data_IF_028613648330
#
_entry.id   IF_028613648330
#
_cell.length_a   1.000
_cell.length_b   1.000
_cell.length_c   1.000
_cell.angle_alpha   90.00
_cell.angle_beta   90.00
_cell.angle_gamma   90.00
#
_symmetry.space_group_name_H-M   'P 1'
#
loop_
_entity.id
_entity.type
_entity.pdbx_description
1 polymer ?
#
# COMPACT_ATOMS: atom_id res chain seq x y z
N UNK A 1 -3.72 3.95 14.13
CA UNK A 1 -4.14 2.81 14.67
C UNK A 1 -5.30 3.04 15.20
N UNK A 2 -6.41 2.01 15.62
CA UNK A 2 -7.21 2.06 16.32
C UNK A 2 -6.76 0.65 17.20
N UNK A 3 -6.59 1.09 18.56
CA UNK A 3 -5.99 -0.14 19.14
C UNK A 3 -6.67 -1.37 19.48
N UNK A 4 -6.47 -2.40 19.67
CA UNK A 4 -6.80 -3.81 20.00
C UNK A 4 -5.97 -4.81 20.64
N UNK A 5 -7.40 -5.90 20.78
CA UNK A 5 -6.28 -6.50 21.91
C UNK A 5 -5.75 -7.74 20.70
N UNK A 6 -6.01 -8.00 19.77
CA UNK A 6 -5.26 -8.97 18.70
C UNK A 6 -3.75 -8.63 18.63
N UNK A 7 -3.44 -7.35 18.54
CA UNK A 7 -1.73 -7.03 18.12
C UNK A 7 -1.46 -5.98 19.74
N UNK A 8 -1.85 -6.18 20.78
CA UNK A 8 -0.99 -5.80 21.83
C UNK A 8 0.59 -5.95 21.55
N UNK A 9 0.68 -6.85 21.30
CA UNK A 9 2.15 -7.29 21.16
C UNK A 9 3.25 -6.25 20.54
N UNK A 10 2.16 -6.26 19.64
CA UNK A 10 2.95 -5.02 18.60
C UNK A 10 2.93 -3.72 18.85
N UNK A 11 2.16 -3.44 19.61
CA UNK A 11 1.50 -1.87 20.38
C UNK A 11 2.67 -1.75 21.84
N UNK A 12 3.10 -2.78 22.59
CA UNK A 12 4.02 -3.34 23.69
C UNK A 12 5.26 -2.86 23.02
N UNK A 13 5.73 -3.54 21.50
CA UNK A 13 6.88 -3.42 20.66
C UNK A 13 6.96 -2.07 20.21
N UNK A 14 5.88 -1.38 20.20
CA UNK A 14 6.22 0.01 19.44
C UNK A 14 6.22 1.17 20.65
N UNK A 15 6.44 0.97 21.66
CA UNK A 15 6.95 2.37 22.95
C UNK A 15 8.07 2.42 22.93
N UNK A 16 9.13 1.52 22.60
CA UNK A 16 10.71 1.55 22.63
C UNK A 16 10.94 2.20 21.42
N UNK A 17 10.61 2.55 20.58
CA UNK A 17 10.94 2.67 18.70
C UNK A 17 10.58 4.37 18.15
N UNK A 18 11.30 4.69 17.78
CA UNK A 18 10.99 6.05 17.15
C UNK A 18 9.46 6.18 16.10
N UNK A 19 8.78 5.52 16.17
CA UNK A 19 8.00 5.25 15.05
C UNK A 19 6.77 5.92 16.41
N UNK A 20 6.29 7.19 15.78
CA UNK A 20 4.86 7.49 15.80
C UNK A 20 3.90 7.17 15.74
N UNK A 21 2.84 6.97 16.65
CA UNK A 21 1.87 6.11 16.44
C UNK A 21 0.90 7.41 16.91
N UNK A 22 -0.16 7.35 15.51
CA UNK A 22 -1.46 8.11 15.94
C UNK A 22 -2.41 7.06 15.60
N UNK A 23 -3.34 8.11 16.91
CA UNK A 23 -4.39 6.94 17.52
C UNK A 23 -5.53 7.30 16.75
N UNK A 24 -6.30 6.75 16.29
CA UNK A 24 -7.73 7.05 15.61
C UNK A 24 -9.20 6.54 16.25
N UNK A 25 -10.08 7.28 16.33
CA UNK A 25 -11.54 6.59 16.89
C UNK A 25 -12.27 5.25 16.01
N UNK A 26 -11.89 5.61 14.88
CA UNK A 26 -12.07 4.13 14.26
C UNK A 26 -11.26 3.96 12.45
N UNK A 27 -11.58 2.61 12.34
CA UNK A 27 -10.74 2.35 11.80
C UNK A 27 -10.79 2.76 9.86
N UNK A 28 -11.54 2.93 9.46
CA UNK A 28 -11.87 3.36 8.09
C UNK A 28 -11.44 5.20 8.72
N UNK A 29 -11.02 5.89 9.75
CA UNK A 29 -10.28 7.10 9.08
C UNK A 29 -8.58 6.62 9.54
N UNK A 30 -8.33 5.62 10.49
CA UNK A 30 -6.91 5.41 10.69
C UNK A 30 -6.41 4.76 9.13
N UNK A 31 -7.29 3.48 8.65
CA UNK A 31 -7.31 3.44 7.17
C UNK A 31 -6.96 4.27 5.98
N UNK A 32 -8.05 5.53 6.08
CA UNK A 32 -8.06 6.47 5.21
C UNK A 32 -6.89 7.68 5.36
N UNK A 33 -6.26 7.77 6.76
CA UNK A 33 -5.23 8.63 7.20
C UNK A 33 -3.96 8.20 6.41
N UNK A 34 -3.97 6.55 6.45
CA UNK A 34 -2.94 5.78 5.98
C UNK A 34 -2.54 5.79 4.07
N UNK A 35 -3.74 5.88 3.65
CA UNK A 35 -4.10 6.31 2.30
C UNK A 35 -3.10 7.81 1.64
N UNK A 36 -4.12 8.71 2.76
CA UNK A 36 -3.21 10.02 2.30
C UNK A 36 -2.14 10.08 2.75
N UNK A 37 -1.68 9.69 3.63
CA UNK A 37 0.01 9.68 4.13
C UNK A 37 0.65 9.03 2.80
N UNK A 38 0.57 7.78 2.08
CA UNK A 38 1.11 6.88 1.45
C UNK A 38 1.20 7.54 -0.28
N UNK A 39 -0.12 8.53 -0.12
CA UNK A 39 -0.33 9.44 -1.08
C UNK A 39 0.43 10.52 -1.41
N UNK A 40 0.42 11.38 0.16
CA UNK A 40 1.77 12.45 -0.17
C UNK A 40 2.62 12.18 0.09
N UNK A 41 3.69 11.20 0.94
CA UNK A 41 4.92 10.83 0.65
C UNK A 41 5.45 9.95 -0.49
N UNK A 42 4.74 9.44 -1.37
CA UNK A 42 5.49 8.15 -1.65
C UNK A 42 5.87 7.04 -1.71
N UNK A 43 5.80 6.69 0.06
CA UNK A 43 6.07 5.21 0.58
C UNK A 43 4.94 4.99 1.31
N UNK A 44 4.64 3.55 1.32
CA UNK A 44 3.52 2.99 1.66
C UNK A 44 2.97 3.57 3.46
N UNK A 45 1.81 4.06 3.23
CA UNK A 45 0.60 4.64 4.36
C UNK A 45 0.97 3.56 5.06
N UNK A 46 0.77 3.44 6.72
CA UNK A 46 0.92 2.20 7.48
C UNK A 46 -0.56 2.36 8.48
N UNK A 47 -1.05 1.01 8.59
CA UNK A 47 -2.46 1.48 9.40
C UNK A 47 -2.60 0.01 10.11
N UNK A 48 -2.67 0.10 11.68
CA UNK A 48 -3.09 -1.39 12.36
C UNK A 48 -4.57 -1.30 12.79
N UNK A 49 -4.95 -2.18 12.44
CA UNK A 49 -6.29 -2.92 13.14
C UNK A 49 -6.94 -4.19 13.57
N UNK A 50 -7.96 -4.15 14.61
CA UNK A 50 -7.94 -5.01 15.09
C UNK A 50 -8.25 -6.38 14.12
N UNK A 51 -8.98 -7.57 14.78
CA UNK A 51 -9.38 -8.05 14.04
C UNK A 51 -10.53 -8.33 13.45
N UNK A 52 -11.75 -8.97 12.63
CA UNK A 52 -12.97 -9.17 12.11
C UNK A 52 -13.40 -7.72 12.06
N UNK A 53 -14.39 -7.05 13.13
CA UNK A 53 -15.32 -5.53 12.78
C UNK A 53 -13.58 -4.29 12.71
N UNK A 54 -12.92 -4.58 13.07
CA UNK A 54 -11.50 -3.46 13.01
C UNK A 54 -11.25 -3.12 11.42
N UNK A 55 -11.08 -4.74 11.28
CA UNK A 55 -9.87 -5.12 9.26
C UNK A 55 -11.71 -4.86 8.62
N UNK A 56 -12.70 -4.74 8.46
CA UNK A 56 -13.63 -4.50 7.89
C UNK A 56 -14.05 -3.12 7.94
N UNK A 57 -14.56 -2.40 9.03
CA UNK A 57 -14.26 -0.87 8.90
C UNK A 57 -12.95 -0.41 8.06
N UNK A 58 -12.14 -0.68 8.15
CA UNK A 58 -10.70 -0.63 7.39
C UNK A 58 -10.72 -0.39 5.78
N UNK A 59 -11.95 -1.45 5.63
CA UNK A 59 -11.87 -1.70 3.89
C UNK A 59 -12.52 -0.55 3.01
N UNK A 60 -13.03 0.60 3.65
CA UNK A 60 -13.12 1.83 2.72
C UNK A 60 -12.09 2.36 2.36
N UNK A 61 -10.58 2.67 3.34
CA UNK A 61 -9.25 3.33 2.99
C UNK A 61 -8.42 2.35 1.70
N UNK A 62 -8.71 0.68 2.22
CA UNK A 62 -8.11 -0.18 0.83
C UNK A 62 -8.69 -0.25 -0.24
N UNK A 63 -10.19 -0.10 -0.03
CA UNK A 63 -10.29 0.11 -1.50
C UNK A 63 -9.97 1.43 -2.14
N UNK A 64 -10.06 2.68 -1.73
CA UNK A 64 -9.69 3.86 -1.75
C UNK A 64 -8.04 3.76 -2.57
N UNK A 65 -7.43 3.32 -1.63
CA UNK A 65 -5.81 3.16 -1.78
C UNK A 65 -5.99 2.18 -3.17
N UNK A 66 -6.56 0.91 -3.55
CA UNK A 66 -6.75 -0.01 -4.76
C UNK A 66 -6.89 1.10 -5.76
N UNK A 67 -7.67 2.01 -5.73
CA UNK A 67 -8.55 2.79 -6.65
C UNK A 67 -7.60 3.80 -7.39
N UNK A 68 -7.12 4.70 -6.49
CA UNK A 68 -6.05 6.00 -6.75
C UNK A 68 -4.56 5.16 -6.57
N UNK A 69 -4.35 3.76 -6.75
CA UNK A 69 -3.01 3.24 -7.09
C UNK A 69 -1.96 3.98 -5.70
N UNK A 70 -2.65 3.58 -4.87
CA UNK A 70 -1.90 4.81 -3.47
C UNK A 70 -0.83 3.32 -2.62
N UNK A 71 0.07 3.24 -2.71
CA UNK A 71 1.22 2.34 -1.82
C UNK A 71 0.49 2.30 -0.60
N UNK A 72 0.26 1.33 0.32
CA UNK A 72 -0.37 0.82 1.63
C UNK A 72 -0.08 -0.56 2.23
N UNK A 73 -0.05 -0.46 3.64
CA UNK A 73 0.00 -1.64 4.29
C UNK A 73 -0.69 -1.75 5.35
N UNK A 74 -1.93 -2.39 5.43
CA UNK A 74 -2.86 -3.06 6.74
C UNK A 74 -2.17 -4.19 7.36
N UNK A 75 -1.57 -3.67 8.49
CA UNK A 75 -1.73 -4.82 9.48
C UNK A 75 -3.04 -5.07 10.03
N UNK A 76 -3.35 -6.23 10.01
CA UNK A 76 -4.68 -6.79 10.41
C UNK A 76 -4.55 -7.70 11.71
N UNK A 77 -4.66 -7.70 12.75
CA UNK A 77 -4.62 -8.70 13.96
C UNK A 77 -5.30 -9.75 13.00
N UNK A 78 -5.23 -11.09 14.07
CA UNK A 78 -5.95 -12.29 13.56
C UNK A 78 -6.12 -13.30 14.76
N UNK A 79 -7.13 -14.16 14.85
CA UNK A 79 -7.31 -15.14 15.92
C UNK A 79 -6.19 -16.10 15.98
N UNK A 80 -6.19 -16.52 16.92
CA UNK A 80 -5.14 -18.00 17.39
C UNK A 80 -4.91 -18.75 16.14
N UNK A 81 -3.54 -19.25 15.55
CA UNK A 81 -3.77 -20.32 14.31
C UNK A 81 -4.39 -21.30 14.67
N UNK A 82 -4.44 -21.75 16.01
CA UNK A 82 -4.96 -23.49 16.13
C UNK A 82 -7.13 -22.96 16.23
N UNK A 83 -7.23 -21.90 15.98
CA UNK A 83 -8.71 -21.84 16.11
C UNK A 83 -8.92 -21.77 14.90
N UNK A 84 -8.39 -21.45 13.78
CA UNK A 84 -8.80 -21.74 12.20
C UNK A 84 -10.04 -22.69 11.79
N UNK A 85 -11.12 -22.00 11.18
CA UNK A 85 -11.86 -22.67 10.81
C UNK A 85 -12.90 -23.63 11.71
N UNK A 86 -13.35 -22.69 12.65
CA UNK A 86 -14.05 -23.26 14.13
C UNK A 86 -15.18 -21.96 14.18
N UNK A 87 -14.83 -21.13 13.27
CA UNK A 87 -15.69 -19.79 13.89
C UNK A 87 -15.81 -18.99 14.82
N UNK A 88 -14.47 -19.25 14.82
CA UNK A 88 -14.02 -18.40 16.17
C UNK A 88 -14.27 -17.06 16.70
N UNK A 89 -14.54 -16.37 17.49
CA UNK A 89 -14.94 -14.80 17.77
C UNK A 89 -14.12 -14.23 16.80
N UNK A 90 -14.45 -13.15 15.75
CA UNK A 90 -13.85 -12.36 14.58
C UNK A 90 -13.02 -12.96 14.06
N UNK A 91 -13.26 -14.10 13.69
CA UNK A 91 -12.44 -15.04 12.75
C UNK A 91 -13.16 -14.14 11.14
N UNK A 92 -12.17 -14.02 10.53
CA UNK A 92 -12.10 -13.60 8.97
C UNK A 92 -11.26 -13.87 8.45
N UNK A 93 -11.68 -14.67 7.20
CA UNK A 93 -10.71 -15.24 5.65
C UNK A 93 -10.07 -14.16 4.89
N UNK A 94 -9.34 -13.61 5.55
CA UNK A 94 -8.66 -12.16 4.97
C UNK A 94 -8.00 -12.59 3.37
N UNK A 95 -8.13 -13.82 2.72
CA UNK A 95 -7.76 -13.68 1.44
C UNK A 95 -8.65 -13.59 0.98
N UNK A 96 -10.09 -13.88 1.13
CA UNK A 96 -10.81 -14.03 0.24
C UNK A 96 -11.65 -12.13 0.96
N UNK A 97 -11.77 -11.64 1.78
CA UNK A 97 -11.96 -10.66 1.83
C UNK A 97 -11.17 -9.38 1.65
N UNK A 98 -10.35 -9.61 1.37
CA UNK A 98 -9.41 -8.25 0.36
C UNK A 98 -8.94 -9.08 -0.62
N UNK A 99 -8.82 -9.75 -1.13
CA UNK A 99 -8.30 -10.47 -2.29
C UNK A 99 -8.49 -9.45 -3.39
N UNK A 100 -9.70 -9.29 -3.75
CA UNK A 100 -10.26 -8.21 -4.68
C UNK A 100 -10.07 -6.72 -4.45
N UNK A 101 -9.56 -6.26 -3.54
CA UNK A 101 -9.11 -4.69 -3.51
C UNK A 101 -7.64 -4.91 -2.76
N UNK A 102 -6.70 -6.19 -2.71
CA UNK A 102 -5.23 -5.88 -2.28
C UNK A 102 -4.63 -6.20 -3.18
N UNK A 103 -3.08 -5.73 -3.69
CA UNK A 103 -2.12 -6.70 -4.18
C UNK A 103 -1.86 -7.86 -3.65
N UNK A 104 -1.60 -7.82 -2.43
CA UNK A 104 -1.06 -9.31 -1.52
C UNK A 104 -1.73 -9.57 -0.71
N UNK A 105 -2.62 -10.62 -0.11
CA UNK A 105 -2.93 -10.70 1.03
C UNK A 105 -2.04 -11.81 1.53
N UNK A 106 -1.08 -11.21 2.72
CA UNK A 106 -0.41 -12.43 3.51
C UNK A 106 -0.64 -12.43 5.13
N UNK A 107 -1.14 -14.00 5.28
CA UNK A 107 -0.63 -14.43 7.06
C UNK A 107 0.20 -14.96 7.60
N UNK A 108 0.68 -14.34 8.79
CA UNK A 108 1.74 -14.37 9.11
C UNK A 108 1.90 -15.67 9.98
N UNK A 109 2.09 -16.97 9.48
CA UNK A 109 2.64 -18.17 10.54
C UNK A 109 3.67 -18.74 11.56
N UNK A 110 4.49 -17.96 11.23
CA UNK A 110 5.39 -17.79 11.55
C UNK A 110 6.61 -16.84 12.24
N UNK A 111 6.70 -16.27 13.37
CA UNK A 111 7.23 -14.97 13.80
C UNK A 111 8.77 -15.31 12.78
N UNK A 112 9.56 -16.04 12.55
CA UNK A 112 10.80 -15.84 11.87
C UNK A 112 10.51 -15.43 10.23
N UNK A 113 9.53 -15.36 10.29
CA UNK A 113 9.47 -14.95 8.44
C UNK A 113 8.46 -13.29 8.76
N UNK A 114 8.38 -12.87 9.03
CA UNK A 114 7.74 -11.19 9.40
C UNK A 114 8.72 -10.54 8.89
N UNK A 115 10.18 -10.83 9.12
CA UNK A 115 10.99 -9.51 8.58
C UNK A 115 10.56 -10.12 7.08
N UNK A 116 10.92 -10.93 6.12
CA UNK A 116 10.89 -11.01 5.47
C UNK A 116 9.51 -10.84 4.86
N UNK A 117 8.40 -11.30 5.31
CA UNK A 117 7.21 -10.58 4.81
C UNK A 117 6.72 -9.25 4.90
N UNK A 118 7.23 -8.17 5.97
CA UNK A 118 7.30 -7.14 5.44
C UNK A 118 8.31 -6.69 4.30
N UNK A 119 8.96 -7.19 4.57
CA UNK A 119 10.27 -6.41 3.25
C UNK A 119 9.54 -6.49 1.59
N UNK A 120 8.83 -7.80 1.49
CA UNK A 120 8.41 -8.01 0.61
C UNK A 120 7.04 -7.43 0.28
N UNK A 121 6.19 -7.04 1.63
CA UNK A 121 4.81 -6.08 1.46
C UNK A 121 5.59 -5.14 0.76
N UNK A 122 6.46 -4.45 0.91
CA UNK A 122 6.80 -2.91 1.19
C UNK A 122 7.04 -2.71 -0.45
N UNK A 123 7.82 -4.25 -0.93
CA UNK A 123 8.07 -3.93 -2.07
C UNK A 123 7.18 -4.18 -2.93
N UNK A 124 5.97 -4.84 -2.39
CA UNK A 124 4.94 -5.28 -3.61
C UNK A 124 3.93 -3.88 -3.77
N UNK A 125 3.78 -2.92 -2.56
CA UNK A 125 3.13 -2.15 -2.47
C UNK A 125 3.59 -1.23 -3.45
N UNK A 126 4.77 -0.96 -3.71
CA UNK A 126 5.29 0.23 -4.24
C UNK A 126 5.44 -0.60 -5.70
N UNK A 127 5.81 -1.96 -5.99
CA UNK A 127 6.08 -2.14 -7.23
C UNK A 127 5.23 -1.82 -8.45
N UNK A 128 5.63 -1.51 -9.62
CA UNK A 128 4.25 -1.65 -10.86
C UNK A 128 3.37 -0.36 -10.45
N UNK A 129 2.07 -1.25 -11.10
CA UNK A 129 0.67 0.45 -10.60
C UNK A 129 1.15 -0.08 -8.82
N UNK A 130 1.15 0.68 -8.02
CA UNK A 130 0.83 0.88 -6.50
C UNK A 130 -0.29 0.38 -6.23
N UNK A 131 -0.21 -0.09 -4.95
CA UNK A 131 -1.60 -0.25 -4.04
C UNK A 131 -1.37 -0.67 -2.90
N UNK A 132 -2.28 -1.23 -1.85
CA UNK A 132 -2.62 -1.72 -0.81
C UNK A 132 -2.29 -3.21 -0.92
N UNK A 133 -1.29 -3.63 0.51
CA UNK A 133 -1.44 -4.90 0.73
C UNK A 133 -1.67 -5.15 2.61
N UNK A 134 -2.25 -6.24 2.23
CA UNK A 134 -2.44 -6.94 3.36
C UNK A 134 -1.89 -7.88 4.46
N UNK A 135 -1.66 -7.41 5.87
CA UNK A 135 -0.59 -8.39 6.34
C UNK A 135 -1.09 -9.01 7.98
N UNK A 136 -1.99 -10.21 7.67
CA UNK A 136 -2.56 -10.54 9.01
C UNK A 136 -1.88 -11.17 9.86
N UNK A 137 -1.98 -10.87 11.67
CA UNK A 137 -0.88 -11.30 12.33
C UNK A 137 -1.64 -11.80 13.34
N UNK A 138 -1.64 -13.63 13.69
CA UNK A 138 -2.48 -14.46 14.43
C UNK A 138 -1.80 -14.04 15.62
N UNK A 139 -2.46 -14.00 16.67
CA UNK A 139 -2.31 -13.32 18.23
C UNK A 139 -1.19 -14.11 18.77
N UNK A 140 -1.08 -15.68 18.15
CA UNK A 140 -0.20 -16.32 19.03
C UNK A 140 1.10 -16.32 18.32
N UNK A 141 1.11 -15.90 17.22
CA UNK A 141 2.51 -15.53 16.39
C UNK A 141 3.06 -14.51 16.97
N UNK A 142 2.25 -13.03 17.41
CA UNK A 142 2.93 -12.57 18.02
C UNK A 142 3.71 -12.73 19.36
N UNK A 143 3.36 -13.85 19.63
CA UNK A 143 3.97 -13.95 21.06
C UNK A 143 5.53 -15.24 21.19
N UNK A 144 5.24 -15.32 19.72
CA UNK A 144 6.82 -16.28 19.65
C UNK A 144 8.19 -15.46 19.39
N UNK A 145 9.13 -16.00 19.87
CA UNK A 145 10.49 -15.19 19.71
C UNK A 145 10.80 -15.59 18.34
N UNK A 146 11.80 -14.76 17.84
CA UNK A 146 12.61 -14.72 16.56
C UNK A 146 14.07 -13.99 16.29
N UNK A 147 15.04 -14.43 16.23
CA UNK A 147 16.27 -13.95 16.36
C UNK A 147 16.75 -13.77 14.45
N UNK A 148 15.55 -13.46 13.70
CA UNK A 148 15.60 -12.75 12.26
C UNK A 148 15.69 -11.65 12.72
N UNK A 149 16.40 -10.67 12.07
CA UNK A 149 17.21 -9.68 12.04
C UNK A 149 16.04 -9.11 10.67
N UNK A 150 15.81 -7.17 10.53
CA UNK A 150 15.02 -6.76 9.72
C UNK A 150 15.93 -7.08 8.73
N UNK A 151 15.02 -7.11 7.64
CA UNK A 151 15.48 -7.07 6.04
C UNK A 151 15.80 -5.28 5.81
N UNK A 152 16.55 -5.28 4.99
CA UNK A 152 16.76 -3.69 4.88
C UNK A 152 15.73 -3.54 3.48
N UNK A 153 15.47 -2.34 3.32
CA UNK A 153 14.60 -1.76 2.12
C UNK A 153 15.21 -1.83 1.04
N UNK A 154 14.54 -2.79 0.18
CA UNK A 154 15.06 -3.04 -1.57
C UNK A 154 14.65 -1.83 -2.18
N UNK A 155 15.04 -1.43 -3.05
CA UNK A 155 14.63 -0.30 -4.22
C UNK A 155 13.89 -0.96 -5.64
N UNK A 156 12.89 -0.13 -5.42
CA UNK A 156 12.15 -0.75 -6.84
C UNK A 156 12.59 -0.15 -7.83
N UNK A 157 12.78 -1.41 -9.06
CA UNK A 157 13.31 -0.78 -10.09
C UNK A 157 11.83 0.09 -11.14
N UNK A 158 12.61 1.07 -11.70
CA UNK A 158 11.40 1.75 -12.54
C UNK A 158 11.84 1.08 -13.74
N UNK A 159 10.66 1.06 -14.74
CA UNK A 159 10.61 0.93 -16.26
C UNK A 159 10.78 2.36 -16.68
N UNK A 160 11.45 2.34 -18.00
CA UNK A 160 11.62 3.23 -19.12
C UNK A 160 11.20 2.44 -20.16
N UNK A 161 10.67 3.95 -20.80
CA UNK A 161 10.30 3.61 -22.43
C UNK A 161 11.53 2.86 -23.00
N UNK A 162 11.47 1.84 -24.54
CA UNK A 162 12.60 1.86 -25.05
C UNK A 162 12.81 3.02 -26.53
N UNK A 163 14.03 3.17 -26.52
CA UNK A 163 14.13 4.32 -27.63
C UNK A 163 13.55 3.82 -28.81
N UNK A 164 12.85 2.55 -29.24
CA UNK A 164 12.26 3.08 -30.28
C UNK A 164 11.16 3.23 -30.49
N UNK A 165 10.68 3.08 -28.86
CA UNK A 165 8.95 3.29 -28.28
C UNK A 165 9.35 4.64 -28.61
N UNK A 166 10.22 5.41 -27.58
CA UNK A 166 10.19 7.38 -27.67
C UNK A 166 10.29 7.54 -28.94
N UNK A 167 10.90 7.20 -29.77
CA UNK A 167 11.19 7.94 -31.02
C UNK A 167 9.88 7.63 -31.92
N UNK A 168 9.05 6.30 -31.50
CA UNK A 168 7.81 6.60 -32.66
C UNK A 168 6.86 7.36 -31.94
N UNK A 169 6.65 7.43 -30.32
CA UNK A 169 5.79 8.26 -29.62
C UNK A 169 5.83 9.88 -30.24
N UNK A 170 7.56 10.40 -30.10
CA UNK A 170 7.96 11.68 -30.63
C UNK A 170 7.34 12.00 -32.53
N UNK A 171 7.33 11.05 -32.78
CA UNK A 171 7.14 11.16 -34.51
C UNK A 171 5.28 11.25 -34.63
N UNK A 172 4.73 10.45 -33.92
CA UNK A 172 3.20 10.82 -34.01
C UNK A 172 2.71 11.87 -33.19
N UNK A 173 3.54 12.21 -32.30
CA UNK A 173 3.00 13.54 -31.58
C UNK A 173 3.15 14.65 -33.01
N UNK A 174 4.41 14.84 -33.11
CA UNK A 174 4.96 15.99 -34.84
C UNK A 174 4.31 15.83 -35.87
N UNK A 175 3.75 14.80 -36.10
CA UNK A 175 2.54 13.87 -37.27
C UNK A 175 0.97 14.50 -36.90
N UNK A 176 0.34 14.98 -35.76
CA UNK A 176 -0.67 15.16 -35.34
C UNK A 176 -1.43 16.48 -35.89
N UNK A 177 -2.31 16.36 -36.55
CA UNK A 177 -2.96 17.96 -37.09
C UNK A 177 -3.29 18.88 -35.29
N UNK A 178 -3.80 17.52 -34.64
CA UNK A 178 -4.27 18.59 -32.57
C UNK A 178 -4.02 17.55 -31.80
N UNK A 179 -2.80 17.67 -31.65
CA UNK A 179 -2.69 16.27 -30.79
C UNK A 179 -3.16 16.91 -29.27
N UNK A 180 -3.79 15.67 -28.59
CA UNK A 180 -4.17 16.12 -26.65
C UNK A 180 -3.33 15.29 -26.45
N UNK A 181 -2.72 15.53 -24.84
CA UNK A 181 -1.86 14.60 -24.13
C UNK A 181 -3.05 14.42 -22.90
N UNK A 182 -3.83 13.26 -22.71
CA UNK A 182 -4.45 12.97 -21.32
C UNK A 182 -3.55 12.26 -20.17
N UNK A 183 -3.23 12.77 -19.20
CA UNK A 183 -2.72 12.76 -18.22
C UNK A 183 -3.75 11.44 -17.07
N UNK A 184 -3.04 10.57 -17.01
CA UNK A 184 -3.39 9.86 -15.44
C UNK A 184 -2.15 8.92 -14.88
N UNK A 185 -2.79 7.83 -13.83
CA UNK A 185 -2.04 7.36 -12.84
C UNK A 185 -1.33 8.24 -11.29
N UNK A 186 -0.94 8.04 -10.63
CA UNK A 186 -0.46 8.29 -9.16
C UNK A 186 0.68 8.43 -8.90
N UNK A 187 1.85 8.53 -10.18
CA UNK A 187 3.45 8.59 -9.49
C UNK A 187 3.92 9.95 -10.26
N UNK A 188 3.42 11.02 -9.64
CA UNK A 188 3.87 12.02 -10.36
C UNK A 188 4.61 12.98 -9.29
N UNK A 189 5.94 13.04 -10.03
CA UNK A 189 7.07 14.46 -9.21
C UNK A 189 7.30 15.62 -9.62
N UNK A 190 6.85 16.45 -8.87
CA UNK A 190 7.62 17.56 -9.31
C UNK A 190 8.13 18.16 -10.22
N UNK A 191 8.98 17.08 -10.58
CA UNK A 191 10.22 17.62 -11.48
C UNK A 191 9.51 16.74 -12.82
N UNK A 192 8.88 15.78 -12.59
CA UNK A 192 8.32 15.56 -14.21
C UNK A 192 6.74 16.12 -14.68
N UNK A 193 6.25 17.22 -13.10
CA UNK A 193 5.34 17.98 -13.77
C UNK A 193 5.67 19.30 -14.91
N UNK A 194 7.14 19.41 -13.67
CA UNK A 194 7.90 20.79 -14.58
C UNK A 194 7.99 20.55 -16.18
N UNK A 195 8.92 19.25 -15.59
CA UNK A 195 9.29 18.75 -17.38
C UNK A 195 7.93 18.30 -18.27
N UNK A 196 6.75 18.01 -18.06
CA UNK A 196 5.59 18.16 -18.94
C UNK A 196 5.31 19.37 -19.35
N UNK A 197 5.23 20.22 -18.41
CA UNK A 197 4.86 22.08 -18.53
C UNK A 197 5.73 22.59 -19.77
N UNK A 198 7.69 22.11 -20.00
CA UNK A 198 8.07 22.54 -20.48
C UNK A 198 7.76 22.06 -22.17
N UNK A 199 7.56 20.65 -22.17
CA UNK A 199 7.18 19.64 -23.12
C UNK A 199 5.88 20.12 -24.05
N UNK A 200 4.85 20.39 -23.00
CA UNK A 200 3.58 20.87 -23.67
C UNK A 200 4.25 22.38 -24.35
N UNK A 201 4.55 23.31 -24.04
CA UNK A 201 4.56 24.64 -24.60
C UNK A 201 5.52 24.47 -25.61
N UNK A 202 6.82 23.87 -25.54
CA UNK A 202 7.16 23.37 -26.45
C UNK A 202 6.89 23.02 -27.98
N UNK A 203 5.75 21.48 -27.62
CA UNK A 203 4.69 21.17 -28.73
C UNK A 203 3.75 21.89 -28.92
N UNK A 204 3.46 22.76 -28.28
CA UNK A 204 1.91 23.17 -28.17
C UNK A 204 0.64 22.55 -28.27
N UNK A 205 1.47 21.26 -27.02
CA UNK A 205 0.40 20.21 -26.84
C UNK A 205 -0.54 20.98 -25.50
N UNK A 206 -2.17 20.48 -26.08
CA UNK A 206 -3.09 20.34 -25.20
C UNK A 206 -2.99 19.62 -24.25
N UNK A 207 -3.33 19.77 -22.72
CA UNK A 207 -3.20 18.87 -21.21
C UNK A 207 -4.45 18.52 -21.23
N UNK A 208 -4.70 17.46 -20.81
CA UNK A 208 -6.11 16.71 -19.76
C UNK A 208 -5.53 15.91 -18.76
N UNK A 209 -6.01 16.21 -17.94
CA UNK A 209 -5.81 15.07 -16.89
C UNK A 209 -7.26 14.62 -16.36
N UNK A 210 -6.89 13.10 -15.99
CA UNK A 210 -8.33 11.95 -15.96
C UNK A 210 -8.66 12.36 -14.60
N UNK A 211 -9.86 11.52 -14.25
CA UNK A 211 -10.21 12.03 -12.94
C UNK A 211 -9.61 11.63 -11.70
N UNK A 212 -8.57 10.40 -12.02
CA UNK A 212 -7.80 9.90 -10.94
C UNK A 212 -6.22 9.75 -11.73
#
# INVERSE_FOLDING_TARGET
CVPGESYLSVMNGLQDTSIETVLCKHEGAASIMAEADGKLTGRPGIAFVTRGPGATNAASGIHIAQQDSTPMILFVGQIGKEMYGRDAFQEVDYQQFFGGMAKLVFEVQQADRLPEIVSRAYHTAMSGRPGPVIIALPENMLTESTNNKPVGYINNSSSAPSTNDLAQFIEEIKSAKNPILILGGSVWSNDAAKDLESVSEMLGLTILTSHR
#
